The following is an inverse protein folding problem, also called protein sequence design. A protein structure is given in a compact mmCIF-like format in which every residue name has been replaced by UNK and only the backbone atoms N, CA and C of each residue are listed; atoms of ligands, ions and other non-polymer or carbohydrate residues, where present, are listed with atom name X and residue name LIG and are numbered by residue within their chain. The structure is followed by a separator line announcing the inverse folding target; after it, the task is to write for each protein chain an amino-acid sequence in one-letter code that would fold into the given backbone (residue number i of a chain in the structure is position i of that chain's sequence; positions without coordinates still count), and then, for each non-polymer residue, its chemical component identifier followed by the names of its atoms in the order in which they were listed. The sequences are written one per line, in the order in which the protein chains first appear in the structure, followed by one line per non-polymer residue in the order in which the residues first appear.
data_IF_851588752678
#
_entry.id   IF_851588752678
#
_cell.length_a   1.000
_cell.length_b   1.000
_cell.length_c   1.000
_cell.angle_alpha   90.00
_cell.angle_beta   90.00
_cell.angle_gamma   90.00
#
_symmetry.space_group_name_H-M   'P 1'
#
loop_
_entity.id
_entity.type
_entity.pdbx_description
1 polymer ?
#
# COMPACT_ATOMS: atom_id res chain seq x y z
N UNK A 1 0.79 2.73 18.11
CA UNK A 1 0.22 2.38 16.60
C UNK A 1 -0.12 0.93 17.03
N UNK A 2 -0.62 0.08 16.73
CA UNK A 2 -0.74 -1.68 16.96
C UNK A 2 -0.14 -1.83 15.40
N UNK A 3 1.35 -2.40 15.58
CA UNK A 3 1.65 -2.64 14.14
C UNK A 3 1.07 -3.91 13.68
N UNK A 4 0.32 -3.92 12.16
CA UNK A 4 0.07 -4.68 11.28
C UNK A 4 0.56 -5.94 11.97
N UNK A 5 -0.62 -6.98 12.17
CA UNK A 5 0.13 -8.39 13.30
C UNK A 5 0.80 -8.82 11.78
N UNK A 6 2.06 -9.17 11.63
CA UNK A 6 2.35 -10.42 10.47
C UNK A 6 1.58 -11.77 10.70
N UNK A 7 0.86 -12.15 9.62
CA UNK A 7 -0.04 -13.59 9.24
C UNK A 7 -1.63 -12.94 9.16
N UNK A 8 -1.86 -11.95 8.86
CA UNK A 8 -3.20 -11.25 8.38
C UNK A 8 -2.84 -10.79 6.71
N UNK A 9 -1.58 -10.47 6.00
CA UNK A 9 -1.18 -10.07 5.03
C UNK A 9 -1.64 -11.38 4.35
N UNK A 10 -1.64 -11.03 3.02
CA UNK A 10 -1.89 -12.26 1.53
C UNK A 10 -0.28 -12.55 1.40
N UNK A 11 -0.14 -13.59 0.94
CA UNK A 11 1.07 -14.10 0.67
C UNK A 11 1.38 -13.63 -0.52
N UNK A 12 0.79 -13.02 -1.44
CA UNK A 12 1.12 -12.53 -3.03
C UNK A 12 2.02 -10.88 -1.73
N UNK A 13 1.35 -10.37 -0.96
CA UNK A 13 1.49 -8.86 -0.07
C UNK A 13 3.18 -9.02 0.76
N UNK A 14 3.12 -10.16 0.74
CA UNK A 14 4.45 -10.64 1.33
C UNK A 14 5.43 -10.71 0.24
N UNK A 15 5.50 -11.34 -0.60
CA UNK A 15 5.74 -11.55 -2.10
C UNK A 15 6.81 -9.91 -2.30
N UNK A 16 5.95 -9.51 -2.92
CA UNK A 16 6.03 -8.32 -2.89
C UNK A 16 7.03 -7.32 -2.28
N UNK A 17 6.58 -7.56 -0.84
CA UNK A 17 7.44 -6.71 -0.04
C UNK A 17 8.96 -6.95 0.06
N UNK A 18 8.84 -8.14 0.46
CA UNK A 18 10.61 -9.19 0.15
C UNK A 18 10.93 -8.95 -1.41
N UNK A 19 10.69 -8.65 -2.29
CA UNK A 19 11.35 -8.84 -3.43
C UNK A 19 11.96 -7.64 -4.07
N UNK A 20 11.94 -6.46 -3.52
CA UNK A 20 12.50 -5.50 -4.25
C UNK A 20 12.68 -4.95 -5.46
N UNK A 21 10.99 -5.40 -6.03
CA UNK A 21 10.93 -5.11 -7.28
C UNK A 21 10.71 -3.80 -7.67
N UNK A 22 10.89 -3.28 -8.84
CA UNK A 22 11.12 -1.90 -9.56
C UNK A 22 10.21 -1.93 -10.15
N UNK A 23 9.74 -0.32 -10.14
CA UNK A 23 8.53 -0.07 -11.12
C UNK A 23 8.71 -0.27 -12.39
N UNK A 24 7.69 -1.65 -13.03
CA UNK A 24 7.91 -2.21 -14.40
C UNK A 24 8.59 -3.59 -14.74
N UNK A 25 8.88 -4.15 -13.59
CA UNK A 25 9.53 -5.46 -13.71
C UNK A 25 8.55 -6.45 -13.36
N UNK A 26 8.89 -7.11 -13.88
CA UNK A 26 7.63 -8.21 -14.39
C UNK A 26 7.51 -9.61 -13.60
N UNK A 27 5.99 -9.92 -13.22
CA UNK A 27 6.26 -10.95 -12.18
C UNK A 27 5.74 -11.85 -13.10
N UNK A 28 6.03 -13.57 -12.44
CA UNK A 28 5.90 -14.74 -13.05
C UNK A 28 4.24 -14.90 -13.21
N UNK A 29 4.05 -15.39 -14.27
CA UNK A 29 2.64 -15.89 -14.76
C UNK A 29 1.77 -16.57 -13.84
N UNK A 30 0.48 -16.29 -13.93
CA UNK A 30 -0.16 -16.58 -12.21
C UNK A 30 0.02 -17.60 -11.83
N UNK A 31 -0.10 -18.73 -12.89
CA UNK A 31 0.32 -20.21 -12.86
C UNK A 31 1.22 -20.39 -11.34
N UNK A 32 2.48 -19.89 -12.15
CA UNK A 32 3.86 -20.09 -11.58
C UNK A 32 4.20 -19.31 -10.35
N UNK A 33 3.40 -18.62 -10.46
CA UNK A 33 3.57 -17.89 -9.12
C UNK A 33 2.34 -18.08 -7.88
N UNK A 34 1.73 -18.76 -8.35
CA UNK A 34 0.29 -19.28 -7.59
C UNK A 34 1.44 -20.75 -7.10
N UNK A 35 1.86 -21.85 -8.07
CA UNK A 35 2.95 -22.67 -7.45
C UNK A 35 3.78 -22.08 -6.08
N UNK A 36 4.64 -21.12 -6.72
CA UNK A 36 6.01 -20.44 -5.96
C UNK A 36 5.18 -19.99 -4.50
N UNK A 37 3.83 -19.28 -4.68
CA UNK A 37 3.56 -19.42 -3.34
C UNK A 37 2.33 -20.00 -2.36
N UNK A 38 2.43 -21.01 -3.02
CA UNK A 38 2.15 -22.11 -2.36
C UNK A 38 0.17 -22.00 -2.06
N UNK A 39 -0.46 -21.55 -3.31
CA UNK A 39 -1.85 -20.52 -3.12
C UNK A 39 -2.22 -21.09 -4.63
N UNK A 40 -3.66 -21.58 -4.77
CA UNK A 40 -4.46 -21.38 -5.87
C UNK A 40 -4.41 -20.86 -6.72
N UNK A 41 -4.70 -20.60 -8.08
CA UNK A 41 -4.80 -19.93 -8.99
C UNK A 41 -6.20 -18.53 -8.61
N UNK A 42 -6.77 -19.22 -8.55
CA UNK A 42 -8.55 -18.95 -7.75
C UNK A 42 -7.80 -17.72 -6.44
N UNK A 43 -7.13 -18.16 -5.29
CA UNK A 43 -6.88 -17.23 -4.28
C UNK A 43 -5.90 -16.22 -4.93
N UNK A 44 -4.66 -16.47 -6.05
CA UNK A 44 -4.06 -15.72 -5.89
C UNK A 44 -4.56 -14.40 -7.04
N UNK A 45 -5.95 -14.57 -8.08
CA UNK A 45 -6.90 -14.07 -8.31
C UNK A 45 -6.86 -12.81 -7.60
N UNK A 46 -7.88 -13.50 -6.24
CA UNK A 46 -8.19 -12.14 -5.56
C UNK A 46 -7.11 -11.52 -4.67
N UNK A 47 -6.12 -12.28 -4.44
CA UNK A 47 -5.01 -11.56 -3.72
C UNK A 47 -4.35 -10.58 -5.23
N UNK A 48 -4.29 -10.75 -6.11
CA UNK A 48 -4.11 -9.82 -7.30
C UNK A 48 -4.65 -8.65 -7.55
N UNK A 49 -6.11 -8.82 -7.21
CA UNK A 49 -6.90 -7.77 -7.09
C UNK A 49 -6.59 -6.75 -6.21
N UNK A 50 -6.72 -7.12 -4.81
CA UNK A 50 -6.36 -5.96 -3.49
C UNK A 50 -5.06 -5.54 -4.06
N UNK A 51 -3.82 -6.38 -4.41
CA UNK A 51 -2.01 -6.03 -5.13
C UNK A 51 -2.59 -4.42 -5.76
N UNK A 52 -3.70 -4.61 -6.90
CA UNK A 52 -3.83 -3.64 -8.20
C UNK A 52 -4.70 -2.35 -7.41
N UNK A 53 -5.86 -2.60 -6.73
CA UNK A 53 -6.32 -1.67 -6.01
C UNK A 53 -5.32 -0.44 -5.13
N UNK A 54 -4.32 -1.19 -4.31
CA UNK A 54 -3.34 -0.75 -3.65
C UNK A 54 -2.14 -0.52 -4.48
N UNK A 55 -2.41 -0.28 -5.57
CA UNK A 55 -1.52 0.25 -6.39
C UNK A 55 -0.40 0.08 -6.77
N UNK A 56 -0.09 -1.88 -6.31
CA UNK A 56 1.00 -2.30 -6.03
C UNK A 56 1.79 -3.18 -7.00
N UNK A 57 0.86 -3.31 -8.25
CA UNK A 57 0.86 -4.68 -9.27
C UNK A 57 -0.55 -3.61 -10.38
N UNK A 58 0.37 -3.82 -11.96
CA UNK A 58 -0.63 -3.61 -13.03
C UNK A 58 -0.85 -5.07 -13.60
N UNK A 59 -2.05 -5.25 -13.76
CA UNK A 59 -2.31 -6.10 -14.22
C UNK A 59 -2.57 -5.87 -16.05
N UNK A 60 -2.24 -6.64 -16.74
CA UNK A 60 -2.65 -6.26 -18.85
C UNK A 60 -3.15 -7.79 -19.23
N UNK A 61 -4.08 -7.62 -19.97
CA UNK A 61 -4.53 -8.71 -20.59
C UNK A 61 -3.14 -9.54 -21.90
N UNK A 62 -2.68 -9.08 -22.35
CA UNK A 62 -1.62 -9.21 -23.10
C UNK A 62 0.25 -9.43 -22.75
N UNK A 63 0.24 -8.48 -21.85
CA UNK A 63 1.44 -8.08 -20.84
C UNK A 63 2.16 -8.87 -20.02
N UNK A 64 1.09 -9.00 -19.05
CA UNK A 64 1.44 -9.82 -18.04
C UNK A 64 1.03 -8.81 -16.61
N UNK A 65 1.39 -9.52 -15.59
CA UNK A 65 1.79 -8.66 -14.06
C UNK A 65 3.38 -7.80 -14.03
N UNK A 66 2.47 -7.00 -13.99
CA UNK A 66 4.13 -5.70 -13.65
C UNK A 66 3.83 -5.34 -12.09
N UNK A 67 4.52 -4.97 -11.41
CA UNK A 67 5.26 -4.03 -10.75
C UNK A 67 4.73 -2.37 -11.11
N UNK A 68 4.02 -2.20 -10.00
CA UNK A 68 3.54 -0.60 -10.54
C UNK A 68 4.54 0.40 -9.60
N UNK A 69 3.93 1.60 -10.06
CA UNK A 69 4.42 2.70 -9.51
C UNK A 69 3.90 3.06 -8.46
N UNK A 70 4.45 2.51 -7.23
CA UNK A 70 3.45 2.80 -6.15
C UNK A 70 3.75 4.40 -5.38
N UNK A 71 2.19 4.56 -5.32
CA UNK A 71 2.20 6.11 -4.36
C UNK A 71 1.29 5.59 -3.29
N UNK A 72 1.92 6.23 -2.31
CA UNK A 72 0.72 5.56 -0.82
C UNK A 72 -0.64 6.62 -0.91
N UNK A 73 -0.10 8.55 -1.49
CA UNK A 73 -1.26 8.96 -1.73
C UNK A 73 -2.27 8.07 -2.58
N UNK A 74 -1.99 7.81 -3.62
CA UNK A 74 -3.26 7.22 -4.26
C UNK A 74 -3.92 6.12 -3.55
N UNK A 75 -3.32 5.16 -2.63
CA UNK A 75 -3.89 4.54 -2.00
C UNK A 75 -5.07 4.58 -0.77
N UNK A 76 -4.74 6.00 -0.24
CA UNK A 76 -4.76 6.60 1.13
C UNK A 76 -6.36 7.44 0.65
N UNK A 77 -6.25 7.91 -0.86
CA UNK A 77 -6.96 8.64 -1.44
C UNK A 77 -8.54 8.25 -1.40
N UNK A 78 -8.18 6.70 -2.57
CA UNK A 78 -9.16 5.41 -2.42
C UNK A 78 -9.64 5.36 -1.34
N UNK A 79 -9.44 4.96 -0.76
CA UNK A 79 -9.62 4.24 0.84
C UNK A 79 -10.57 5.49 1.65
N UNK A 80 -10.29 7.18 1.55
CA UNK A 80 -10.92 8.04 1.80
C UNK A 80 -12.30 8.02 1.24
N UNK A 81 -12.22 8.18 -0.06
CA UNK A 81 -13.27 8.27 -1.29
C UNK A 81 -14.53 7.53 -0.68
N UNK A 82 -13.84 6.38 -0.67
CA UNK A 82 -15.06 5.34 -0.68
C UNK A 82 -16.04 5.32 0.37
N UNK A 83 -14.94 5.69 1.96
CA UNK A 83 -15.44 6.00 3.07
C UNK A 83 -16.31 6.81 3.15
N UNK A 84 -16.11 8.10 2.72
CA UNK A 84 -17.00 9.67 2.54
C UNK A 84 -18.50 9.02 1.85
N UNK A 85 -18.03 8.16 0.83
CA UNK A 85 -19.11 7.61 0.21
C UNK A 85 -20.71 6.52 1.22
N UNK A 86 -19.82 5.74 2.00
CA UNK A 86 -20.66 5.07 3.14
C UNK A 86 -21.06 6.05 3.99
N UNK A 87 -20.72 6.76 4.67
CA UNK A 87 -20.93 7.48 5.75
C UNK A 87 -20.12 9.47 5.68
N UNK A 88 -20.38 10.03 5.79
CA UNK A 88 -19.54 11.30 5.75
C UNK A 88 -18.76 11.33 6.68
N UNK A 89 -19.69 10.58 8.12
CA UNK A 89 -19.00 10.53 9.43
C UNK A 89 -17.42 10.07 9.96
N UNK A 90 -16.81 9.10 8.34
CA UNK A 90 -15.71 8.83 8.44
C UNK A 90 -14.61 9.84 8.09
N UNK A 91 -14.97 11.01 7.79
CA UNK A 91 -13.91 12.29 7.67
C UNK A 91 -13.57 12.37 9.03
N UNK A 92 -13.85 12.44 10.00
CA UNK A 92 -13.30 12.42 10.93
C UNK A 92 -12.48 11.97 12.18
N UNK A 93 -12.19 10.54 11.49
CA UNK A 93 -11.32 9.60 11.39
C UNK A 93 -10.44 10.17 10.33
N UNK A 94 -9.93 10.70 9.09
CA UNK A 94 -9.51 11.33 8.51
C UNK A 94 -8.74 12.44 9.34
N UNK A 95 -9.19 13.39 9.66
CA UNK A 95 -9.56 14.37 10.26
C UNK A 95 -7.81 14.20 11.43
N UNK A 96 -8.71 13.33 12.50
CA UNK A 96 -7.40 12.66 13.51
C UNK A 96 -6.06 11.95 13.33
N UNK A 97 -6.20 11.19 12.14
CA UNK A 97 -5.21 10.61 11.10
C UNK A 97 -4.15 12.06 10.71
N UNK A 98 -4.74 13.05 10.28
CA UNK A 98 -3.84 13.80 9.85
C UNK A 98 -3.64 14.48 10.46
N UNK A 99 -4.38 15.18 11.83
CA UNK A 99 -3.50 15.60 12.99
C UNK A 99 -2.47 15.39 13.45
N UNK A 100 -2.37 13.81 13.76
CA UNK A 100 -1.49 12.50 14.45
C UNK A 100 -0.22 12.95 13.38
N UNK A 101 -0.35 13.02 12.18
CA UNK A 101 0.66 12.94 11.19
C UNK A 101 1.37 14.53 10.91
N UNK A 102 0.93 15.48 11.08
CA UNK A 102 0.89 16.43 11.48
C UNK A 102 1.94 16.95 12.68
N UNK A 103 1.26 16.57 13.52
CA UNK A 103 1.94 16.47 14.99
C UNK A 103 3.46 15.92 14.89
N UNK A 104 3.71 14.39 14.24
CA UNK A 104 4.75 13.97 14.48
C UNK A 104 5.76 14.60 13.31
N UNK A 105 4.95 14.92 12.11
CA UNK A 105 5.92 15.83 11.40
C UNK A 105 6.77 16.50 11.83
N UNK A 106 5.97 17.69 12.49
CA UNK A 106 6.50 18.73 12.85
C UNK A 106 7.48 18.78 14.04
N UNK A 107 7.25 17.55 15.00
CA UNK A 107 8.02 16.98 16.19
C UNK A 107 9.53 16.99 15.49
N UNK A 108 9.79 15.83 14.45
CA UNK A 108 10.58 16.03 13.66
C UNK A 108 11.50 17.01 12.78
N UNK A 109 10.73 17.47 12.35
CA UNK A 109 10.87 18.43 11.85
C UNK A 109 11.76 19.87 12.92
N UNK A 110 11.52 20.03 13.75
CA UNK A 110 11.77 20.68 14.70
C UNK A 110 13.17 20.54 15.07
N UNK A 111 13.35 18.96 15.60
CA UNK A 111 14.66 18.23 16.11
C UNK A 111 15.84 18.10 15.09
N UNK A 112 14.93 17.98 13.87
CA UNK A 112 16.37 18.72 12.35
C UNK A 112 16.62 20.42 12.76
N UNK A 113 15.88 21.46 13.01
CA UNK A 113 16.67 22.38 12.99
C UNK A 113 17.89 22.90 13.99
N UNK A 114 18.63 23.28 13.32
CA UNK A 114 20.17 24.12 13.96
C UNK A 114 19.48 24.86 14.99
N UNK A 115 20.63 24.91 15.85
CA UNK A 115 20.21 25.97 16.72
C UNK A 115 19.70 27.64 16.53
N UNK A 116 21.27 27.78 15.27
CA UNK A 116 21.07 29.15 14.65
C UNK A 116 19.41 29.52 13.62
N UNK A 117 18.67 28.58 13.48
CA UNK A 117 17.39 28.57 12.60
C UNK A 117 15.93 29.02 13.48
N UNK A 118 16.61 28.74 15.16
CA UNK A 118 15.33 29.26 16.05
C UNK A 118 15.26 30.78 16.31
N UNK A 119 16.27 31.90 15.52
CA UNK A 119 16.88 33.20 15.62
C UNK A 119 15.46 34.00 14.95
#
# INVERSE_FOLDING_TARGET
MAAIAPGRDSELLRYLAVRGLRPGDRLPAIRELAEELGVSAGKLREQLEVARVLGLVEVRPKTGIRAANYAFFASAWFSLRHALALDSAFFEQFEALRTHVEAAFFHEAAELLLPEDHR
#
